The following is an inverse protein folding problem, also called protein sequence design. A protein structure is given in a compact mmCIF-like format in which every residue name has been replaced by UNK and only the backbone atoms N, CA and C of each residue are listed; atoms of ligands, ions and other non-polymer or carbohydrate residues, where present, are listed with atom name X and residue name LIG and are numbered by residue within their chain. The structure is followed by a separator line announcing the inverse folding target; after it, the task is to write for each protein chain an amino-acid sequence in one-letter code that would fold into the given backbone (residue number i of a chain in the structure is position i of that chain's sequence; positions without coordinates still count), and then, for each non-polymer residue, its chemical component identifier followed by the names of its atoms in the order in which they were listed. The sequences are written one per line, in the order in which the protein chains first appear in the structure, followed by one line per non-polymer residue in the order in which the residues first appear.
data_IF_047109604885
#
_entry.id   IF_047109604885
#
_cell.length_a   1.000
_cell.length_b   1.000
_cell.length_c   1.000
_cell.angle_alpha   90.00
_cell.angle_beta   90.00
_cell.angle_gamma   90.00
#
_symmetry.space_group_name_H-M   'P 1'
#
loop_
_entity.id
_entity.type
_entity.pdbx_description
1 polymer ?
#
# COMPACT_ATOMS: atom_id res chain seq x y z
N UNK A 1 26.41 23.42 41.23
CA UNK A 1 25.10 22.77 40.79
C UNK A 1 24.96 23.27 39.26
N UNK A 2 25.57 24.63 39.06
CA UNK A 2 24.96 24.81 37.19
C UNK A 2 25.96 24.40 36.43
N UNK A 3 26.82 23.30 36.67
CA UNK A 3 27.36 22.19 35.78
C UNK A 3 26.46 21.07 35.83
N UNK A 4 26.22 20.72 36.33
CA UNK A 4 24.85 19.14 36.75
C UNK A 4 23.84 19.64 35.33
N UNK A 5 22.89 20.93 35.82
CA UNK A 5 21.82 21.53 34.85
C UNK A 5 22.50 21.87 33.31
N UNK A 6 23.38 21.60 33.26
CA UNK A 6 24.07 21.93 31.51
C UNK A 6 24.59 20.91 31.08
N UNK A 7 24.77 19.73 31.68
CA UNK A 7 25.07 18.23 31.35
C UNK A 7 23.49 17.82 30.33
N UNK A 8 22.81 18.04 31.42
CA UNK A 8 20.91 17.70 31.30
C UNK A 8 20.17 17.91 29.83
N UNK A 9 20.81 19.05 29.93
CA UNK A 9 19.87 20.03 28.84
C UNK A 9 20.99 19.62 27.35
N UNK A 10 22.38 19.31 27.51
CA UNK A 10 23.01 18.90 26.19
C UNK A 10 22.27 17.47 26.45
N UNK A 11 22.03 16.57 27.25
CA UNK A 11 21.36 15.33 26.69
C UNK A 11 20.23 15.47 26.07
N UNK A 12 19.58 16.69 26.85
CA UNK A 12 17.94 16.64 26.49
C UNK A 12 18.23 16.69 24.58
N UNK A 13 19.05 18.05 24.28
CA UNK A 13 18.96 18.53 22.83
C UNK A 13 19.23 17.40 22.10
N UNK A 14 20.03 16.54 22.42
CA UNK A 14 20.73 15.32 21.56
C UNK A 14 19.34 14.40 21.33
N UNK A 15 18.87 14.37 22.35
CA UNK A 15 17.21 13.20 22.47
C UNK A 15 16.44 13.78 21.39
N UNK A 16 16.21 15.36 21.36
CA UNK A 16 15.27 15.64 20.56
C UNK A 16 15.77 16.01 18.98
N UNK A 17 16.99 16.16 18.90
CA UNK A 17 17.77 15.96 17.77
C UNK A 17 17.80 14.52 16.94
N UNK A 18 17.86 13.31 18.02
CA UNK A 18 17.48 11.93 17.39
C UNK A 18 16.02 11.74 16.93
N UNK A 19 15.07 11.86 17.14
CA UNK A 19 13.51 12.27 17.63
C UNK A 19 13.22 12.72 15.98
N UNK A 20 13.52 13.83 15.89
CA UNK A 20 13.63 14.34 14.27
C UNK A 20 13.69 13.65 13.20
N UNK A 21 14.27 12.50 12.78
CA UNK A 21 14.61 12.27 11.32
C UNK A 21 14.20 10.46 11.39
N UNK A 22 12.76 10.14 11.93
CA UNK A 22 12.06 9.51 11.81
C UNK A 22 10.87 9.62 11.30
N UNK A 23 10.90 10.97 9.87
CA UNK A 23 9.65 11.10 9.06
C UNK A 23 9.86 10.12 8.10
N UNK A 24 8.80 9.15 8.46
CA UNK A 24 8.64 8.17 7.15
C UNK A 24 7.53 9.10 6.47
N UNK A 25 8.52 9.67 5.74
CA UNK A 25 7.49 10.57 4.32
C UNK A 25 6.61 8.70 3.42
N UNK A 26 5.89 8.62 4.21
CA UNK A 26 5.34 6.98 3.38
C UNK A 26 5.04 8.24 1.84
N UNK A 27 5.57 8.34 0.97
CA UNK A 27 4.89 8.24 -0.34
C UNK A 27 3.17 7.94 -0.53
N UNK A 28 2.80 9.12 -0.49
CA UNK A 28 1.04 8.72 -0.57
C UNK A 28 1.26 8.78 -2.22
N UNK A 29 1.16 7.31 -2.67
CA UNK A 29 1.38 7.36 -3.98
C UNK A 29 -0.73 7.23 -4.58
N UNK A 30 -0.76 8.82 -4.86
CA UNK A 30 -2.31 9.02 -5.41
C UNK A 30 -2.31 7.65 -6.20
N UNK A 31 -3.18 6.98 -6.02
CA UNK A 31 -3.37 6.06 -6.98
C UNK A 31 -4.28 6.56 -8.32
N UNK A 32 -4.64 8.06 -8.39
CA UNK A 32 -5.12 8.77 -9.31
C UNK A 32 -4.94 8.63 -10.77
N UNK A 33 -5.40 7.59 -11.20
CA UNK A 33 -5.30 7.05 -13.10
C UNK A 33 -5.46 8.43 -13.58
N UNK A 34 -4.61 8.60 -14.54
CA UNK A 34 -4.83 10.29 -15.16
C UNK A 34 -6.23 10.27 -15.75
N UNK A 35 -6.63 11.24 -16.04
CA UNK A 35 -8.03 11.32 -16.69
C UNK A 35 -7.83 11.16 -18.06
N UNK A 36 -6.74 10.85 -18.80
CA UNK A 36 -6.68 10.54 -20.23
C UNK A 36 -6.69 8.95 -20.06
N UNK A 37 -6.21 8.45 -18.95
CA UNK A 37 -6.37 6.94 -18.93
C UNK A 37 -7.40 6.20 -18.53
N UNK A 38 -8.45 6.94 -17.54
CA UNK A 38 -9.63 6.83 -17.17
C UNK A 38 -10.33 6.90 -18.70
N UNK A 39 -10.48 8.26 -19.29
CA UNK A 39 -11.48 7.89 -20.32
C UNK A 39 -10.72 6.48 -21.44
N UNK A 40 -9.86 6.43 -21.50
CA UNK A 40 -9.52 5.31 -22.29
C UNK A 40 -10.17 3.78 -21.88
N UNK A 41 -9.93 3.74 -20.48
CA UNK A 41 -10.58 2.79 -19.90
C UNK A 41 -12.46 3.29 -20.08
N UNK A 42 -12.69 4.00 -19.40
CA UNK A 42 -14.48 3.87 -20.24
C UNK A 42 -14.53 3.80 -21.55
N UNK A 43 -13.67 4.00 -22.65
CA UNK A 43 -14.24 3.81 -23.64
C UNK A 43 -13.91 2.25 -23.88
N UNK A 44 -12.91 1.83 -23.23
CA UNK A 44 -12.75 0.39 -23.27
C UNK A 44 -14.05 -0.36 -22.96
N UNK A 45 -14.14 -0.03 -21.60
CA UNK A 45 -15.45 -0.50 -20.69
C UNK A 45 -17.05 -0.44 -21.51
N UNK A 46 -16.67 0.25 -22.79
CA UNK A 46 -18.08 0.54 -23.50
C UNK A 46 -18.90 -0.41 -24.55
N UNK A 47 -17.68 -1.01 -24.66
CA UNK A 47 -17.44 -1.99 -25.91
C UNK A 47 -17.70 -3.18 -26.00
N UNK A 48 -18.32 -3.77 -24.64
CA UNK A 48 -18.67 -5.26 -24.97
C UNK A 48 -18.88 -5.65 -23.40
N UNK A 49 -18.77 -7.11 -23.27
CA UNK A 49 -19.02 -7.84 -21.50
C UNK A 49 -17.40 -8.17 -21.11
N UNK A 50 -16.60 -7.11 -20.20
CA UNK A 50 -15.55 -7.29 -19.99
C UNK A 50 -15.20 -8.46 -18.62
N UNK A 51 -14.29 -8.92 -19.08
CA UNK A 51 -13.39 -10.07 -17.99
C UNK A 51 -12.69 -9.01 -17.19
N UNK A 52 -13.17 -8.47 -16.06
CA UNK A 52 -12.69 -7.88 -14.78
C UNK A 52 -11.42 -8.79 -14.30
N UNK A 53 -10.49 -8.26 -14.34
CA UNK A 53 -9.36 -9.40 -14.18
C UNK A 53 -9.05 -8.70 -12.48
N UNK A 54 -8.84 -8.82 -11.07
CA UNK A 54 -8.48 -8.59 -10.20
C UNK A 54 -7.43 -9.22 -9.88
N UNK A 55 -6.38 -8.29 -9.80
CA UNK A 55 -4.62 -9.33 -9.79
C UNK A 55 -4.41 -8.53 -8.28
N UNK A 56 -4.45 -9.42 -6.95
CA UNK A 56 -3.82 -9.24 -6.01
C UNK A 56 -2.10 -9.34 -5.64
N UNK A 57 -1.74 -7.88 -4.99
CA UNK A 57 -0.44 -7.99 -4.80
C UNK A 57 0.28 -9.09 -3.88
N UNK A 58 1.57 -9.22 -4.08
CA UNK A 58 1.86 -10.20 -3.05
C UNK A 58 1.53 -10.52 -1.42
N UNK A 59 1.19 -9.19 -1.14
CA UNK A 59 0.83 -9.43 0.19
C UNK A 59 -0.66 -9.78 0.35
N UNK A 60 -1.17 -9.39 -0.84
CA UNK A 60 -2.79 -9.98 -0.35
C UNK A 60 -3.04 -10.88 -0.62
N UNK A 61 -2.11 -11.47 -1.63
CA UNK A 61 -2.04 -13.26 -2.78
C UNK A 61 -2.52 -14.31 -1.08
N UNK A 62 -1.63 -14.34 -0.25
CA UNK A 62 -1.43 -15.42 0.66
C UNK A 62 -3.04 -15.33 1.51
N UNK A 63 -3.54 -14.41 1.76
CA UNK A 63 -4.63 -14.21 3.04
C UNK A 63 -5.92 -14.98 1.74
N UNK A 64 -6.12 -14.39 0.76
CA UNK A 64 -6.67 -14.26 -0.06
C UNK A 64 -7.05 -15.86 -0.45
N UNK A 65 -5.72 -17.03 -1.13
CA UNK A 65 -6.03 -18.05 -1.21
C UNK A 65 -5.85 -19.21 -0.38
N UNK A 66 -6.15 -18.61 0.85
CA UNK A 66 -6.23 -19.54 2.32
C UNK A 66 -7.65 -19.12 2.88
N UNK A 67 -8.66 -17.91 1.98
CA UNK A 67 -9.85 -17.45 2.83
C UNK A 67 -10.72 -18.98 2.16
N UNK A 68 -11.95 -19.39 3.29
CA UNK A 68 -13.01 -20.63 2.99
C UNK A 68 -13.56 -19.88 1.89
N UNK A 69 -13.91 -18.55 1.43
CA UNK A 69 -14.45 -17.85 0.10
C UNK A 69 -13.68 -18.68 -1.16
N UNK A 70 -12.63 -18.63 -1.28
CA UNK A 70 -11.71 -19.31 -2.23
C UNK A 70 -11.97 -20.73 -2.77
N UNK A 71 -12.38 -20.55 -4.29
CA UNK A 71 -12.96 -21.49 -5.30
C UNK A 71 -11.78 -21.89 -6.22
N UNK A 72 -10.84 -22.49 -5.82
CA UNK A 72 -9.74 -22.79 -7.14
C UNK A 72 -10.30 -23.14 -8.14
N UNK A 73 -10.33 -22.94 -9.83
CA UNK A 73 -10.83 -23.75 -11.10
C UNK A 73 -9.67 -24.77 -11.19
N UNK A 74 -10.38 -25.87 -12.17
CA UNK A 74 -9.56 -27.72 -11.81
C UNK A 74 -8.44 -27.02 -12.65
N UNK A 75 -8.01 -26.19 -13.74
CA UNK A 75 -7.24 -26.17 -14.30
C UNK A 75 -5.96 -25.57 -14.01
N UNK A 76 -6.54 -24.06 -13.13
CA UNK A 76 -6.06 -22.85 -13.04
C UNK A 76 -6.19 -22.35 -11.47
N UNK A 77 -5.35 -23.26 -10.30
CA UNK A 77 -5.22 -23.30 -9.05
C UNK A 77 -5.46 -22.29 -8.19
N UNK A 78 -5.70 -20.88 -8.94
CA UNK A 78 -5.10 -19.43 -8.81
C UNK A 78 -6.02 -18.52 -9.36
N UNK A 79 -7.03 -19.10 -10.13
CA UNK A 79 -8.14 -18.68 -10.81
C UNK A 79 -9.50 -18.67 -10.13
N UNK A 80 -10.37 -17.66 -9.32
CA UNK A 80 -11.73 -18.01 -8.55
C UNK A 80 -12.20 -17.16 -9.50
N UNK A 81 -13.70 -17.53 -9.77
CA UNK A 81 -14.63 -17.10 -10.52
C UNK A 81 -15.98 -16.56 -9.59
N UNK A 82 -16.43 -15.22 -9.49
CA UNK A 82 -17.52 -14.80 -8.77
C UNK A 82 -18.92 -15.32 -9.13
#
# INVERSE_FOLDING_TARGET
MHMVWRIGLLGWVIITMMSSNNIDIAKVADAAVSKNVMKKIDAINSMGPYLGVVVPNTFEMGPLLNSPSFVPHHHLPFLDFA
#
